data_IF_819649084015
#
_entry.id   IF_819649084015
#
_cell.length_a   1.000
_cell.length_b   1.000
_cell.length_c   1.000
_cell.angle_alpha   90.00
_cell.angle_beta   90.00
_cell.angle_gamma   90.00
#
_symmetry.space_group_name_H-M   'P 1'
#
loop_
_entity.id
_entity.type
_entity.pdbx_description
1 polymer ?
#
# COMPACT_ATOMS: atom_id res chain seq x y z
N UNK A 1 1.81 -2.96 -26.95
CA UNK A 1 2.38 -4.03 -26.39
C UNK A 1 3.53 -3.79 -25.27
N UNK A 2 4.65 -3.08 -25.45
CA UNK A 2 5.33 -2.44 -24.28
C UNK A 2 4.86 -2.30 -23.12
N UNK A 3 4.21 -1.21 -23.35
CA UNK A 3 3.73 -0.23 -22.47
C UNK A 3 2.92 -1.16 -20.78
N UNK A 4 2.47 -1.93 -21.45
CA UNK A 4 1.58 -2.84 -20.71
C UNK A 4 2.48 -3.94 -19.80
N UNK A 5 3.60 -4.22 -20.42
CA UNK A 5 4.62 -5.06 -20.01
C UNK A 5 5.35 -4.16 -18.91
N UNK A 6 5.46 -2.82 -19.13
CA UNK A 6 6.21 -1.61 -18.02
C UNK A 6 5.29 -1.62 -17.10
N UNK A 7 4.33 -1.87 -17.14
CA UNK A 7 3.29 -1.77 -16.17
C UNK A 7 2.93 -2.54 -15.44
N UNK A 8 3.22 -3.89 -15.80
CA UNK A 8 3.30 -5.49 -14.78
C UNK A 8 4.73 -5.34 -14.13
N UNK A 9 5.92 -5.20 -14.67
CA UNK A 9 6.98 -4.95 -14.14
C UNK A 9 6.78 -4.19 -12.70
N UNK A 10 6.16 -2.66 -13.22
CA UNK A 10 6.42 -1.83 -12.48
C UNK A 10 5.59 -2.25 -11.26
N UNK A 11 4.37 -3.02 -11.46
CA UNK A 11 3.35 -3.53 -10.50
C UNK A 11 4.16 -4.62 -9.49
N UNK A 12 4.93 -5.37 -10.29
CA UNK A 12 5.33 -6.47 -9.36
C UNK A 12 6.46 -5.57 -9.02
N UNK A 13 7.55 -4.85 -8.95
CA UNK A 13 8.95 -4.41 -7.88
C UNK A 13 8.37 -3.44 -7.19
N UNK A 14 7.08 -3.12 -7.53
CA UNK A 14 6.24 -1.91 -6.32
C UNK A 14 5.71 -2.60 -5.21
N UNK A 15 5.04 -3.81 -5.28
CA UNK A 15 4.63 -5.26 -4.82
C UNK A 15 5.87 -5.66 -3.57
N UNK A 16 7.06 -6.41 -4.59
CA UNK A 16 7.80 -6.50 -3.76
C UNK A 16 8.61 -5.52 -2.53
N UNK A 17 8.97 -4.76 -3.24
CA UNK A 17 9.67 -3.48 -2.49
C UNK A 17 8.99 -3.11 -1.28
N UNK A 18 7.57 -2.67 -1.68
CA UNK A 18 6.83 -3.17 -0.14
C UNK A 18 6.04 -4.09 0.59
N UNK A 19 6.54 -5.28 0.17
CA UNK A 19 6.29 -6.43 0.80
C UNK A 19 7.84 -6.60 1.81
N UNK A 20 8.88 -6.14 0.62
CA UNK A 20 10.10 -6.31 2.02
C UNK A 20 10.03 -5.43 2.88
N UNK A 21 9.37 -3.96 3.02
CA UNK A 21 9.51 -3.05 3.97
C UNK A 21 8.52 -3.67 4.96
N UNK A 22 7.17 -4.00 4.70
CA UNK A 22 6.11 -4.72 5.20
C UNK A 22 6.75 -5.83 6.31
N UNK A 23 7.27 -6.88 5.53
CA UNK A 23 8.27 -7.97 6.45
C UNK A 23 9.02 -7.70 7.17
N UNK A 24 10.12 -6.44 6.87
CA UNK A 24 11.00 -5.90 7.89
C UNK A 24 9.90 -5.69 9.09
N UNK A 25 8.82 -4.62 8.81
CA UNK A 25 8.17 -3.81 9.54
C UNK A 25 7.95 -5.22 10.75
N UNK A 26 7.05 -6.02 10.57
CA UNK A 26 6.60 -7.53 11.21
C UNK A 26 8.29 -7.93 12.25
N UNK A 27 9.03 -8.21 11.85
CA UNK A 27 10.41 -8.39 12.50
C UNK A 27 10.49 -7.39 12.85
N UNK A 28 10.44 -5.98 12.95
CA UNK A 28 11.17 -4.80 14.29
C UNK A 28 9.63 -5.07 15.13
N UNK A 29 8.71 -5.43 14.61
CA UNK A 29 7.40 -5.77 15.77
C UNK A 29 7.78 -6.56 16.63
N UNK A 30 7.88 -8.15 15.99
CA UNK A 30 8.20 -9.15 16.92
C UNK A 30 9.46 -9.09 17.69
N UNK A 31 10.67 -8.86 16.68
CA UNK A 31 11.68 -8.76 18.15
C UNK A 31 12.11 -7.86 18.63
N UNK A 32 11.64 -6.91 18.89
CA UNK A 32 11.77 -5.28 19.42
C UNK A 32 10.69 -5.10 20.83
N UNK A 33 9.56 -6.08 20.62
CA UNK A 33 8.52 -5.89 21.48
C UNK A 33 7.65 -4.82 21.07
N UNK A 34 7.66 -4.41 19.87
CA UNK A 34 6.75 -2.79 19.54
C UNK A 34 5.93 -2.66 20.45
N UNK A 35 4.82 -2.40 21.34
CA UNK A 35 3.83 -2.68 21.57
C UNK A 35 3.10 -2.16 20.47
N UNK A 36 1.50 -2.17 19.80
CA UNK A 36 0.99 -1.51 18.77
C UNK A 36 0.12 -0.47 19.52
N UNK A 37 0.94 0.61 19.65
CA UNK A 37 0.49 1.76 20.30
C UNK A 37 0.28 2.70 18.96
N UNK A 38 -0.92 4.08 19.07
CA UNK A 38 -1.29 4.79 18.16
C UNK A 38 -0.09 5.81 17.35
N UNK A 39 0.64 5.90 17.94
CA UNK A 39 2.05 6.68 17.47
C UNK A 39 3.08 5.56 16.85
N UNK A 40 3.23 4.27 17.34
CA UNK A 40 3.90 3.74 16.59
C UNK A 40 3.54 3.42 15.34
N UNK A 41 2.30 2.64 15.38
CA UNK A 41 1.61 2.51 14.06
C UNK A 41 1.24 3.93 12.89
N UNK A 42 0.66 4.85 13.24
CA UNK A 42 0.79 6.17 12.51
C UNK A 42 2.57 6.27 11.81
N UNK A 43 3.41 6.31 12.96
CA UNK A 43 4.51 6.13 12.21
C UNK A 43 4.74 5.24 11.19
N UNK A 44 4.76 3.70 11.58
CA UNK A 44 4.88 3.04 10.83
C UNK A 44 3.73 2.67 9.28
N UNK A 45 2.92 3.43 9.50
CA UNK A 45 2.00 3.83 8.39
C UNK A 45 2.56 4.96 7.28
N UNK A 46 2.75 6.04 7.84
CA UNK A 46 3.79 6.93 7.29
C UNK A 46 4.78 6.14 6.37
N UNK A 47 5.70 5.87 7.36
CA UNK A 47 7.34 5.19 6.57
C UNK A 47 6.82 4.52 5.67
N UNK A 48 5.74 3.31 5.67
CA UNK A 48 5.25 2.48 4.49
C UNK A 48 4.95 3.11 3.49
N UNK A 49 4.22 4.17 3.43
CA UNK A 49 3.60 5.12 2.50
C UNK A 49 4.70 6.35 1.67
N UNK A 50 5.26 6.54 2.67
CA UNK A 50 6.52 7.50 1.73
C UNK A 50 7.17 6.47 1.12
N UNK A 51 7.57 5.44 1.47
CA UNK A 51 8.35 4.35 0.34
C UNK A 51 7.00 4.04 -0.85
N UNK A 52 6.16 3.64 -0.88
CA UNK A 52 5.15 3.98 -1.71
C UNK A 52 4.71 5.09 -2.50
N UNK A 53 4.59 5.84 -2.00
CA UNK A 53 4.88 7.67 -2.39
C UNK A 53 6.15 7.96 -3.55
N UNK A 54 7.11 6.90 -3.27
CA UNK A 54 8.41 7.64 -3.76
C UNK A 54 8.29 6.60 -5.58
N UNK A 55 7.41 5.32 -4.78
CA UNK A 55 7.26 4.51 -6.18
C UNK A 55 6.18 5.07 -7.23
N UNK A 56 5.34 5.59 -6.53
CA UNK A 56 3.96 6.30 -7.29
C UNK A 56 4.99 7.72 -8.18
N UNK A 57 5.82 8.50 -7.50
CA UNK A 57 6.53 9.54 -7.78
C UNK A 57 7.40 8.95 -9.11
N UNK A 58 8.09 8.10 -8.69
CA UNK A 58 9.36 7.84 -9.45
C UNK A 58 8.14 7.38 -11.55
N UNK A 59 7.50 6.90 -11.75
CA UNK A 59 6.43 7.50 -12.45
C UNK A 59 6.62 8.59 -13.46
N UNK A 60 7.62 9.69 -12.93
CA UNK A 60 7.10 10.95 -13.41
C UNK A 60 8.77 11.22 -13.72
N UNK A 61 9.56 9.87 -13.52
CA UNK A 61 10.82 10.23 -13.84
C UNK A 61 11.75 12.01 -13.78
N UNK A 62 11.37 12.36 -12.76
CA UNK A 62 11.96 13.85 -12.14
C UNK A 62 12.26 14.02 -10.51
N UNK A 63 13.06 14.24 -9.66
CA UNK A 63 13.07 14.14 -8.77
C UNK A 63 12.22 15.21 -7.97
N UNK A 64 11.79 16.41 -8.26
CA UNK A 64 10.51 16.80 -7.73
C UNK A 64 9.21 15.40 -7.83
N UNK A 65 9.16 14.87 -9.03
CA UNK A 65 7.75 14.20 -8.82
C UNK A 65 8.33 12.97 -7.58
N UNK A 66 9.45 12.33 -7.58
CA UNK A 66 9.58 11.67 -6.70
C UNK A 66 9.35 12.25 -4.96
N UNK A 67 9.75 13.55 -4.91
CA UNK A 67 10.10 14.32 -3.61
C UNK A 67 8.49 14.41 -3.26
N UNK A 68 7.46 15.22 -3.78
CA UNK A 68 6.00 15.28 -3.77
C UNK A 68 5.66 13.79 -3.82
N UNK A 69 5.80 12.84 -4.39
CA UNK A 69 5.57 11.50 -4.37
C UNK A 69 5.53 10.81 -2.55
N UNK A 70 6.43 11.19 -2.39
CA UNK A 70 7.25 10.74 -1.28
C UNK A 70 6.47 11.64 0.12
N UNK A 71 6.41 12.95 0.15
CA UNK A 71 5.49 13.73 0.74
C UNK A 71 4.13 13.41 0.87
N UNK A 72 3.68 12.97 -0.37
CA UNK A 72 1.97 12.83 -0.41
C UNK A 72 1.91 11.38 0.01
N UNK A 73 2.33 10.47 -0.27
CA UNK A 73 3.20 9.27 0.47
C UNK A 73 2.21 9.05 2.24
N UNK A 74 3.43 10.34 2.60
CA UNK A 74 3.26 10.67 3.95
C UNK A 74 2.19 10.80 4.49
N UNK A 75 1.47 11.49 3.63
CA UNK A 75 0.44 12.36 4.29
C UNK A 75 -0.47 11.12 3.85
N UNK A 76 -0.74 10.20 2.87
CA UNK A 76 -1.81 8.85 3.13
C UNK A 76 -1.43 7.68 3.90
N UNK A 77 -0.18 7.75 4.61
CA UNK A 77 0.14 6.89 5.52
C UNK A 77 -0.73 7.10 7.10
N UNK A 78 -0.49 9.13 7.08
CA UNK A 78 -0.85 9.32 8.47
C UNK A 78 -2.43 9.50 8.41
N UNK A 79 -2.95 9.70 6.90
CA UNK A 79 -4.16 10.10 7.16
C UNK A 79 -5.15 8.29 7.24
N UNK A 80 -4.59 7.58 6.80
CA UNK A 80 -4.81 6.13 6.78
C UNK A 80 -4.69 5.32 7.94
N UNK A 81 -3.60 5.73 8.71
CA UNK A 81 -3.62 5.01 9.76
C UNK A 81 -3.70 5.61 10.65
N UNK A 82 -4.64 6.78 10.79
CA UNK A 82 -5.30 7.70 11.58
C UNK A 82 -6.63 7.30 11.94
N UNK A 83 -6.87 7.28 10.64
CA UNK A 83 -8.40 6.73 9.88
C UNK A 83 -7.98 5.37 10.79
N UNK A 84 -7.24 3.96 10.81
CA UNK A 84 -7.92 2.97 11.58
C UNK A 84 -7.47 3.52 13.03
N UNK A 85 -6.80 3.88 13.84
CA UNK A 85 -6.77 3.83 15.43
C UNK A 85 -8.26 5.14 15.63
N UNK A 86 -8.69 5.92 15.05
CA UNK A 86 -9.67 6.27 14.87
C UNK A 86 -11.29 5.42 14.83
N UNK A 87 -11.04 4.85 14.01
CA UNK A 87 -12.39 3.51 13.68
C UNK A 87 -11.53 2.24 14.78
N UNK A 88 -11.24 2.25 15.13
CA UNK A 88 -10.41 0.99 15.74
C UNK A 88 -11.59 0.76 17.16
N UNK A 89 -11.87 1.51 18.03
CA UNK A 89 -12.79 1.37 18.96
C UNK A 89 -14.01 0.84 18.62
N UNK A 90 -14.75 1.68 17.56
CA UNK A 90 -15.79 1.28 16.65
C UNK A 90 -15.97 -0.03 15.99
N UNK A 91 -14.98 -0.20 14.97
CA UNK A 91 -15.53 -1.71 14.32
C UNK A 91 -14.56 -2.41 14.16
N UNK A 92 -13.40 -2.29 15.21
CA UNK A 92 -12.43 -3.39 15.60
C UNK A 92 -11.75 -3.57 14.70
N UNK A 93 -11.72 -5.38 13.60
CA UNK A 93 -10.87 -5.35 12.82
C UNK A 93 -10.74 -5.06 11.40
N UNK A 94 -12.50 -4.71 11.07
CA UNK A 94 -12.93 -4.09 10.29
C UNK A 94 -12.77 -2.66 9.92
N UNK A 95 -11.95 -1.97 10.55
CA UNK A 95 -11.28 -0.74 10.67
C UNK A 95 -9.55 -1.02 9.85
N UNK A 96 -9.25 -1.89 10.18
CA UNK A 96 -8.20 -2.52 9.19
C UNK A 96 -8.63 -2.56 7.24
N UNK A 97 -9.36 -3.40 7.40
CA UNK A 97 -10.12 -3.50 5.91
C UNK A 97 -10.50 -2.30 5.65
N UNK A 98 -10.79 -0.86 6.21
CA UNK A 98 -11.22 0.03 5.96
C UNK A 98 -10.09 1.00 5.69
N UNK A 99 -9.71 1.06 6.58
CA UNK A 99 -8.01 1.56 6.60
C UNK A 99 -7.39 1.04 5.00
N UNK A 100 -6.92 0.04 4.76
CA UNK A 100 -6.49 -0.48 3.90
C UNK A 100 -7.11 0.07 2.35
N UNK A 101 -8.75 -0.31 2.21
CA UNK A 101 -9.27 0.59 1.10
C UNK A 101 -8.96 1.83 1.10
N UNK A 102 -9.57 2.32 1.70
CA UNK A 102 -8.73 4.29 1.93
C UNK A 102 -7.02 4.16 1.39
N UNK A 103 -6.29 3.50 1.69
CA UNK A 103 -5.00 3.75 0.99
C UNK A 103 -4.59 3.87 -0.60
N UNK A 104 -5.71 2.65 -0.44
CA UNK A 104 -5.82 2.81 -2.29
C UNK A 104 -6.15 3.61 -3.16
N UNK A 105 -7.41 4.28 -2.59
CA UNK A 105 -7.67 5.10 -3.05
C UNK A 105 -6.90 6.77 -2.97
N UNK A 106 -6.38 6.72 -1.69
CA UNK A 106 -5.53 7.81 -1.98
C UNK A 106 -4.25 7.83 -2.22
N UNK A 107 -4.25 6.14 -2.79
CA UNK A 107 -2.55 6.25 -3.30
C UNK A 107 -3.09 6.52 -4.93
N UNK A 108 -4.45 6.34 -5.15
CA UNK A 108 -4.82 6.41 -6.90
C UNK A 108 -4.82 7.94 -7.17
N UNK A 109 -5.58 8.70 -5.98
CA UNK A 109 -5.38 9.98 -6.15
C UNK A 109 -4.15 10.56 -6.42
N UNK A 110 -3.38 10.55 -5.22
CA UNK A 110 -1.77 10.83 -5.37
C UNK A 110 -1.00 10.04 -6.81
N UNK A 111 -0.79 9.33 -7.02
CA UNK A 111 -0.83 8.64 -8.30
C UNK A 111 -0.86 9.80 -9.36
N UNK A 112 -2.24 9.82 -9.86
CA UNK A 112 -2.47 11.24 -10.48
C UNK A 112 -1.77 12.64 -10.67
N UNK A 113 -1.96 13.04 -8.88
CA UNK A 113 -1.37 14.00 -9.27
C UNK A 113 -0.12 14.51 -9.63
N UNK A 114 1.15 13.30 -8.79
CA UNK A 114 2.56 13.48 -9.24
C UNK A 114 2.95 12.83 -10.69
N UNK A 115 2.03 11.63 -11.21
CA UNK A 115 2.24 11.04 -12.22
C UNK A 115 2.19 12.07 -13.67
N UNK A 116 1.16 13.36 -13.04
CA UNK A 116 0.65 14.15 -14.49
C UNK A 116 -0.23 13.47 -15.22
N UNK A 117 -1.06 12.16 -14.70
CA UNK A 117 -1.67 11.12 -15.45
C UNK A 117 -2.90 12.48 -16.22
N UNK A 118 -3.35 12.24 -17.31
CA UNK A 118 -4.28 13.08 -17.82
C UNK A 118 -5.49 12.81 -17.75
N UNK A 119 -6.10 11.59 -17.03
CA UNK A 119 -7.06 10.97 -16.66
C UNK A 119 -7.90 12.17 -16.08
N UNK A 120 -9.24 11.71 -16.03
CA UNK A 120 -10.19 12.47 -15.49
C UNK A 120 -10.27 11.95 -13.61
N UNK A 121 -11.06 12.78 -13.10
CA UNK A 121 -11.22 12.15 -11.86
C UNK A 121 -12.44 10.88 -11.71
N UNK A 122 -13.22 10.53 -12.85
CA UNK A 122 -14.11 9.86 -12.30
C UNK A 122 -13.17 8.15 -12.90
N UNK A 123 -12.13 7.89 -13.16
CA UNK A 123 -10.89 6.76 -14.08
C UNK A 123 -10.73 7.16 -12.80
N UNK A 124 -9.58 8.08 -12.18
CA UNK A 124 -8.57 7.48 -11.43
C UNK A 124 -9.50 7.14 -10.07
N UNK A 125 -10.71 7.50 -9.80
CA UNK A 125 -11.85 7.09 -8.48
C UNK A 125 -11.83 5.39 -8.85
N UNK A 126 -11.92 5.18 -10.14
CA UNK A 126 -12.76 3.78 -10.79
C UNK A 126 -11.20 2.45 -10.43
N UNK A 127 -9.81 3.26 -11.19
CA UNK A 127 -8.75 2.50 -10.34
C UNK A 127 -8.60 2.53 -9.19
N UNK A 128 -8.82 3.81 -8.10
CA UNK A 128 -8.62 3.12 -7.00
C UNK A 128 -9.52 2.44 -6.31
N UNK A 129 -10.62 2.27 -6.48
CA UNK A 129 -11.69 1.21 -6.36
C UNK A 129 -11.50 -0.04 -6.48
N UNK A 130 -11.27 -0.43 -7.40
CA UNK A 130 -10.16 -1.68 -8.31
C UNK A 130 -9.30 -2.00 -7.63
N UNK A 131 -8.23 -0.53 -7.17
CA UNK A 131 -7.26 -1.60 -5.88
C UNK A 131 -7.77 -1.76 -4.85
N UNK A 132 -8.34 -0.57 -4.36
CA UNK A 132 -9.06 -1.07 -2.97
C UNK A 132 -9.52 -2.96 -2.73
N UNK A 133 -10.72 -2.74 -3.88
CA UNK A 133 -11.20 -4.00 -3.70
C UNK A 133 -9.95 -5.12 -3.81
N UNK A 134 -9.96 -5.50 -4.75
CA UNK A 134 -8.51 -6.37 -4.78
C UNK A 134 -7.84 -6.44 -4.01
N UNK A 135 -7.01 -5.54 -3.64
CA UNK A 135 -5.75 -5.75 -2.69
C UNK A 135 -6.46 -6.17 -1.39
N UNK A 136 -7.61 -5.70 -1.15
CA UNK A 136 -8.48 -5.41 0.33
C UNK A 136 -8.64 -7.19 0.06
N UNK A 137 -9.48 -7.92 -0.20
CA UNK A 137 -9.28 -8.87 -0.53
C UNK A 137 -8.21 -9.69 -0.49
N UNK A 138 -7.31 -9.67 -1.17
CA UNK A 138 -6.12 -10.09 -1.11
C UNK A 138 -5.10 -10.27 0.44
N UNK A 139 -5.50 -8.58 0.96
CA UNK A 139 -5.13 -8.61 2.09
C UNK A 139 -5.74 -9.26 3.17
N UNK A 140 -7.41 -9.51 3.21
CA UNK A 140 -8.09 -10.38 4.19
C UNK A 140 -7.63 -11.78 3.80
N UNK A 141 -7.61 -12.37 3.18
CA UNK A 141 -7.40 -13.60 2.77
C UNK A 141 -5.22 -13.79 3.30
N UNK A 142 -5.01 -12.78 3.05
CA UNK A 142 -3.50 -13.38 3.94
C UNK A 142 -3.46 -12.51 5.37
N UNK A 143 -4.77 -12.34 6.09
CA UNK A 143 -4.59 -11.68 7.19
C UNK A 143 -4.50 -12.83 8.64
N UNK A 144 -4.30 -14.06 8.22
CA UNK A 144 -3.73 -15.60 8.96
C UNK A 144 -2.00 -15.00 9.56
N UNK A 145 -1.52 -14.53 8.88
CA UNK A 145 -0.15 -13.92 9.34
C UNK A 145 -0.16 -13.13 10.78
N UNK A 146 -0.80 -12.51 11.10
CA UNK A 146 -1.19 -11.68 12.52
C UNK A 146 -1.90 -12.72 13.14
N UNK A 147 -3.15 -13.22 12.63
CA UNK A 147 -3.60 -13.88 13.59
C UNK A 147 -3.87 -15.75 14.35
N UNK A 148 -3.06 -15.88 13.64
CA UNK A 148 -2.48 -17.77 13.86
C UNK A 148 -1.32 -17.62 14.00
N UNK A 149 -0.62 -17.47 15.28
CA UNK A 149 1.08 -17.86 15.92
C UNK A 149 1.38 -19.40 15.63
N UNK A 150 2.35 -19.20 14.92
CA UNK A 150 3.08 -20.62 14.68
C UNK A 150 3.97 -21.09 15.55
N UNK A 151 3.64 -22.04 15.98
CA UNK A 151 4.87 -22.32 17.02
C UNK A 151 6.37 -22.57 16.54
N UNK A 152 7.24 -21.47 16.95
CA UNK A 152 8.55 -21.29 16.59
C UNK A 152 8.43 -19.81 16.16
N UNK A 153 7.67 -18.86 15.88
CA UNK A 153 7.36 -17.64 15.45
C UNK A 153 6.94 -17.50 13.96
N UNK A 154 7.45 -16.38 13.57
CA UNK A 154 6.93 -15.77 12.52
C UNK A 154 7.86 -16.22 10.89
N UNK A 155 7.01 -17.03 10.23
CA UNK A 155 7.79 -17.32 8.88
C UNK A 155 8.00 -16.09 8.32
N UNK A 156 8.96 -15.35 8.11
CA UNK A 156 9.11 -14.16 7.37
C UNK A 156 9.20 -14.12 5.72
N UNK A 157 9.82 -15.52 5.11
CA UNK A 157 9.59 -15.43 3.67
C UNK A 157 7.96 -15.93 3.33
N UNK A 158 7.69 -16.89 4.34
CA UNK A 158 5.88 -16.66 4.23
C UNK A 158 5.35 -15.64 4.22
N UNK A 159 5.27 -14.39 5.37
CA UNK A 159 5.35 -13.30 5.22
C UNK A 159 5.61 -11.91 4.30
N UNK A 160 6.60 -12.56 3.49
CA UNK A 160 6.85 -11.64 2.57
C UNK A 160 6.34 -11.85 1.20
N UNK A 161 5.48 -13.63 1.16
CA UNK A 161 5.04 -13.90 -0.16
C UNK A 161 3.77 -13.32 0.19
N UNK A 162 3.23 -13.31 1.59
CA UNK A 162 1.41 -12.46 1.93
C UNK A 162 1.88 -11.20 1.56
N UNK A 163 2.60 -10.51 1.99
CA UNK A 163 2.25 -9.05 1.56
C UNK A 163 2.37 -8.71 -0.08
N UNK A 164 3.62 -9.31 -0.68
CA UNK A 164 3.72 -9.35 -2.28
C UNK A 164 1.85 -9.45 -2.60
N UNK A 165 1.28 -10.86 -2.63
CA UNK A 165 -0.15 -10.86 -2.64
C UNK A 165 -0.41 -10.02 -2.21
N UNK A 166 -1.06 -9.13 -1.10
CA UNK A 166 -1.54 -8.28 -0.81
C UNK A 166 -1.87 -7.08 -1.42
N UNK A 167 -0.39 -6.75 -1.89
CA UNK A 167 0.06 -5.46 -2.92
C UNK A 167 0.16 -5.18 -4.25
N UNK A 168 -0.08 -6.59 -5.10
CA UNK A 168 0.40 -6.67 -6.22
C UNK A 168 -1.48 -6.59 -7.14
N UNK A 169 -2.14 -6.97 -6.66
CA UNK A 169 -3.59 -6.55 -7.66
C UNK A 169 -3.49 -5.30 -7.08
N UNK A 170 -3.73 -4.12 -5.95
CA UNK A 170 -3.21 -2.48 -5.86
C UNK A 170 -2.53 -1.98 -6.45
N UNK A 171 -1.37 -2.40 -7.03
CA UNK A 171 -0.77 -2.32 -8.14
C UNK A 171 -0.39 -2.64 -9.35
N UNK A 172 -1.32 -3.45 -9.45
CA UNK A 172 -1.74 -3.82 -11.13
C UNK A 172 -2.91 -2.94 -11.56
N UNK A 173 -3.95 -2.47 -10.96
CA UNK A 173 -4.53 -1.50 -10.96
C UNK A 173 -4.23 -0.51 -11.54
N UNK A 174 -3.18 -0.03 -10.46
CA UNK A 174 -2.80 1.11 -10.44
C UNK A 174 -1.61 1.71 -11.63
N UNK A 175 -0.95 0.63 -12.26
CA UNK A 175 -0.08 0.67 -13.14
C UNK A 175 -0.48 0.12 -14.56
N UNK A 176 -1.42 -1.08 -14.48
CA UNK A 176 -1.88 -1.50 -15.86
C UNK A 176 -2.76 -0.78 -16.16
N UNK A 177 -2.42 0.56 -16.69
CA UNK A 177 -3.21 1.45 -17.60
C UNK A 177 -3.72 0.98 -18.98
N UNK A 178 -4.95 0.93 -19.60
CA UNK A 178 -5.25 0.45 -20.84
C UNK A 178 -4.88 2.34 -21.31
N UNK A 179 -4.15 2.44 -23.04
CA UNK A 179 -4.30 3.67 -23.39
C UNK A 179 -5.53 3.96 -24.03
N UNK A 180 -5.86 5.03 -22.80
CA UNK A 180 -7.27 5.60 -23.45
C UNK A 180 -6.89 6.39 -24.59
N UNK A 181 -7.21 6.40 -26.35
CA UNK A 181 -6.81 6.90 -27.43
C UNK A 181 -6.12 8.32 -26.82
#
# INVERSE_FOLDING_TARGET
MTNQYNGILRALVAAIILAVLSTLGDFLWAHHGIKHRMFAGILHGALLCLCLGVVLGYGGKTLQTILLGALGGLAVGILSAGGYYFLRPFIRFAAMIVAWMELWILAALLHRWVGAISENLKLTLLRGILAAATSGLAFYAISGIWTKHSPGGPNYLYNLLCWTIAFLPGFLALFVTRKTD
#
